data_IF_694579761886
#
_entry.id   IF_694579761886
#
_cell.length_a   1.000
_cell.length_b   1.000
_cell.length_c   1.000
_cell.angle_alpha   90.00
_cell.angle_beta   90.00
_cell.angle_gamma   90.00
#
_symmetry.space_group_name_H-M   'P 1'
#
loop_
_entity.id
_entity.type
_entity.pdbx_description
1 polymer ?
#
# COMPACT_ATOMS: atom_id res chain seq x y z
N UNK A 1 -10.85 -21.79 -23.18
CA UNK A 1 -10.06 -20.48 -22.42
C UNK A 1 -10.47 -20.17 -21.28
N UNK A 2 -9.52 -21.05 -20.53
CA UNK A 2 -10.14 -20.60 -18.96
C UNK A 2 -9.15 -19.56 -18.46
N UNK A 3 -9.66 -18.16 -18.34
CA UNK A 3 -8.85 -17.32 -17.54
C UNK A 3 -8.82 -17.78 -16.41
N UNK A 4 -7.36 -18.02 -16.20
CA UNK A 4 -7.34 -18.07 -14.95
C UNK A 4 -7.09 -16.34 -14.35
N UNK A 5 -8.05 -16.35 -13.25
CA UNK A 5 -7.98 -15.01 -12.27
C UNK A 5 -6.98 -15.03 -11.37
N UNK A 6 -5.51 -14.71 -11.33
CA UNK A 6 -4.61 -14.64 -10.20
C UNK A 6 -4.74 -13.67 -9.94
N UNK A 7 -5.45 -13.51 -9.07
CA UNK A 7 -5.85 -12.62 -8.18
C UNK A 7 -4.59 -12.84 -6.66
N UNK A 8 -3.78 -11.40 -6.27
CA UNK A 8 -3.25 -11.34 -5.30
C UNK A 8 -3.54 -11.66 -4.02
N UNK A 9 -3.26 -12.54 -2.95
CA UNK A 9 -4.42 -12.68 -1.62
C UNK A 9 -4.26 -11.87 -0.37
N UNK A 10 -5.27 -11.38 0.35
CA UNK A 10 -4.88 -10.55 1.09
C UNK A 10 -4.06 -10.32 1.99
N UNK A 11 -3.49 -11.41 2.64
CA UNK A 11 -2.15 -11.32 3.32
C UNK A 11 -0.82 -12.04 1.87
N UNK A 12 0.35 -11.11 2.17
CA UNK A 12 1.61 -11.88 1.16
C UNK A 12 2.47 -11.53 1.58
N UNK A 13 3.49 -13.01 1.57
CA UNK A 13 4.76 -13.13 2.25
C UNK A 13 5.58 -11.83 1.89
N UNK A 14 6.43 -11.59 2.29
CA UNK A 14 7.67 -10.43 1.80
C UNK A 14 8.72 -10.67 0.40
N UNK A 15 8.11 -11.89 -0.22
CA UNK A 15 8.72 -11.65 -1.53
C UNK A 15 7.88 -11.57 -2.17
N UNK A 16 6.70 -12.12 -2.19
CA UNK A 16 5.35 -11.67 -2.90
C UNK A 16 4.87 -10.56 -3.13
N UNK A 17 5.22 -9.84 -1.96
CA UNK A 17 4.16 -7.94 -1.13
C UNK A 17 5.40 -7.48 -2.12
N UNK A 18 6.74 -7.79 -2.38
CA UNK A 18 7.95 -6.65 -2.63
C UNK A 18 7.79 -6.83 -4.41
N UNK A 19 7.09 -8.51 -4.75
CA UNK A 19 6.92 -8.48 -6.74
C UNK A 19 5.51 -7.30 -6.32
N UNK A 20 4.72 -7.33 -6.11
CA UNK A 20 3.25 -6.64 -5.86
C UNK A 20 3.70 -5.49 -6.26
N UNK A 21 4.28 -4.57 -5.02
CA UNK A 21 5.07 -3.58 -5.57
C UNK A 21 5.93 -3.01 -6.80
N UNK A 22 6.68 -3.82 -7.38
CA UNK A 22 7.17 -4.19 -8.47
C UNK A 22 9.34 -3.56 -8.25
N UNK A 23 9.19 -3.86 -6.62
CA UNK A 23 10.59 -3.83 -5.74
C UNK A 23 11.08 -4.54 -5.11
N UNK A 24 12.93 -4.17 -5.11
CA UNK A 24 12.91 -5.87 -4.55
C UNK A 24 12.63 -6.08 -2.89
N UNK A 25 13.07 -7.03 -2.36
CA UNK A 25 12.57 -7.52 -1.09
C UNK A 25 13.73 -6.85 0.02
N UNK A 26 14.57 -6.10 -0.23
CA UNK A 26 14.91 -5.61 0.46
C UNK A 26 15.24 -4.19 0.50
N UNK A 27 14.61 -3.79 -0.78
CA UNK A 27 13.66 -2.28 -0.31
C UNK A 27 13.02 -2.45 0.91
N UNK A 28 11.77 -3.12 0.29
CA UNK A 28 10.36 -3.33 1.20
C UNK A 28 10.85 -3.88 2.81
N UNK A 29 11.99 -4.20 3.12
CA UNK A 29 12.21 -4.41 4.24
C UNK A 29 12.61 -2.84 4.85
N UNK A 30 13.13 -1.89 4.42
CA UNK A 30 13.43 -0.67 4.56
C UNK A 30 12.32 0.39 4.66
N UNK A 31 11.07 0.21 3.76
CA UNK A 31 10.03 0.72 4.46
C UNK A 31 9.27 0.36 5.73
N UNK A 32 8.24 1.40 6.23
CA UNK A 32 7.82 1.29 7.34
C UNK A 32 6.22 0.85 6.92
N UNK A 33 6.10 0.04 6.22
CA UNK A 33 4.65 -0.32 5.81
C UNK A 33 4.25 -1.58 7.07
N UNK A 34 3.23 -1.63 7.67
CA UNK A 34 2.48 -2.07 8.18
C UNK A 34 2.65 -3.87 8.01
N UNK A 35 2.51 -4.67 9.51
CA UNK A 35 3.22 -6.08 9.26
C UNK A 35 2.10 -6.52 10.15
N UNK A 36 1.84 -7.72 9.28
CA UNK A 36 1.10 -8.70 10.26
C UNK A 36 1.39 -10.44 10.37
N UNK A 37 1.63 -10.45 11.67
CA UNK A 37 2.43 -11.20 12.38
C UNK A 37 1.86 -12.64 12.60
N UNK A 38 2.10 -13.92 11.49
CA UNK A 38 1.64 -15.06 12.34
C UNK A 38 2.50 -15.95 12.55
N UNK A 39 2.78 -16.10 14.25
CA UNK A 39 3.79 -16.57 14.75
C UNK A 39 5.15 -15.77 14.24
N UNK A 40 6.14 -16.80 13.52
CA UNK A 40 7.67 -15.88 12.96
C UNK A 40 7.25 -15.40 11.30
N UNK A 41 6.26 -16.06 11.05
CA UNK A 41 6.17 -15.06 9.75
C UNK A 41 4.71 -13.94 9.90
N UNK A 42 6.17 -12.96 8.73
CA UNK A 42 6.05 -11.49 8.75
C UNK A 42 5.07 -10.99 7.44
N UNK A 43 3.91 -10.92 7.64
CA UNK A 43 2.52 -10.57 6.83
C UNK A 43 2.21 -9.34 5.94
N UNK A 44 2.38 -9.30 4.75
CA UNK A 44 1.73 -8.02 4.48
C UNK A 44 0.25 -7.57 3.95
N UNK A 45 -0.49 -6.83 4.42
CA UNK A 45 -2.33 -6.62 3.95
C UNK A 45 -1.79 -6.32 2.25
N UNK A 46 -2.61 -6.52 1.41
CA UNK A 46 -2.41 -6.18 -0.02
C UNK A 46 -3.06 -4.35 0.32
N UNK A 47 -4.39 -3.90 1.03
CA UNK A 47 -4.76 -3.04 1.29
C UNK A 47 -3.70 -2.25 1.69
N UNK A 48 -2.85 -2.17 3.08
CA UNK A 48 -1.54 -1.44 3.24
C UNK A 48 -1.23 -1.22 2.04
N UNK A 49 -0.10 -2.18 1.59
CA UNK A 49 0.43 -2.44 0.33
C UNK A 49 0.31 -1.48 -0.86
N UNK A 50 -1.27 -1.66 -1.06
CA UNK A 50 -2.05 -0.72 -2.00
C UNK A 50 -2.93 0.92 -1.77
N UNK A 51 -2.58 0.86 -0.34
CA UNK A 51 -2.47 2.98 -0.21
C UNK A 51 -1.09 3.18 0.04
N UNK A 52 0.35 2.54 0.61
CA UNK A 52 0.82 2.56 0.15
C UNK A 52 1.48 3.36 -1.09
N UNK A 53 1.05 2.36 -2.29
CA UNK A 53 1.15 2.77 -3.72
C UNK A 53 0.91 4.13 -3.62
N UNK A 54 -0.75 4.40 -3.76
CA UNK A 54 -1.35 5.37 -3.76
C UNK A 54 -0.84 6.97 -3.17
N UNK A 55 -0.37 6.57 -2.10
CA UNK A 55 0.36 7.80 -1.81
C UNK A 55 1.97 8.21 -2.07
N UNK A 56 2.56 7.46 -2.83
CA UNK A 56 3.81 7.87 -3.64
C UNK A 56 3.40 9.42 -4.22
N UNK A 57 4.22 10.21 -4.10
CA UNK A 57 4.38 10.77 -4.94
C UNK A 57 4.74 10.81 -6.09
N UNK A 58 4.38 11.42 -7.31
CA UNK A 58 4.59 11.53 -8.76
C UNK A 58 5.74 12.20 -8.67
N UNK A 59 6.68 11.96 -10.14
CA UNK A 59 8.17 12.40 -9.75
C UNK A 59 7.63 14.17 -10.63
N UNK A 60 8.12 15.04 -9.74
CA UNK A 60 8.11 16.35 -9.92
C UNK A 60 7.08 17.20 -9.46
N UNK A 61 5.98 15.93 -8.07
CA UNK A 61 5.32 16.50 -7.41
C UNK A 61 5.98 17.29 -6.13
N UNK A 62 5.74 18.34 -5.75
CA UNK A 62 5.98 18.84 -4.49
C UNK A 62 4.97 18.52 -3.56
N UNK A 63 5.05 17.88 -3.16
CA UNK A 63 3.89 17.22 -1.56
C UNK A 63 3.80 18.33 -1.10
N UNK A 64 2.21 18.86 -1.47
CA UNK A 64 0.80 19.56 -0.95
C UNK A 64 -0.04 18.86 -0.23
N UNK A 65 0.12 17.98 0.86
CA UNK A 65 -0.28 17.15 1.63
C UNK A 65 -2.11 17.98 1.72
N UNK A 66 -2.44 18.01 0.89
CA UNK A 66 -4.23 18.59 0.65
C UNK A 66 -4.62 17.01 1.43
N UNK A 67 -4.75 17.14 2.35
CA UNK A 67 -6.03 15.93 2.81
C UNK A 67 -7.34 16.04 2.22
N UNK A 68 -8.11 15.22 1.14
CA UNK A 68 -9.26 15.56 1.16
C UNK A 68 -10.62 15.34 1.69
N UNK A 69 -9.92 14.67 3.08
CA UNK A 69 -11.22 14.47 3.83
C UNK A 69 -11.42 15.80 4.48
N UNK A 70 -11.13 16.61 4.41
CA UNK A 70 -11.07 18.11 5.00
C UNK A 70 -11.94 19.04 3.93
N UNK A 71 -11.64 18.86 2.82
CA UNK A 71 -12.89 19.47 1.93
C UNK A 71 -14.39 18.82 1.65
N UNK A 72 -14.24 17.60 2.20
CA UNK A 72 -15.69 16.91 1.51
C UNK A 72 -16.47 16.96 2.62
N UNK A 73 -16.21 17.82 3.91
CA UNK A 73 -17.29 17.73 4.89
C UNK A 73 -17.45 19.19 5.11
N UNK A 74 -17.50 20.08 4.33
CA UNK A 74 -17.93 21.20 4.38
C UNK A 74 -18.97 22.01 5.83
N UNK A 75 -19.09 21.64 6.66
CA UNK A 75 -19.98 21.91 7.30
C UNK A 75 -19.64 22.84 8.54
N UNK A 76 -19.11 24.13 7.53
CA UNK A 76 -18.42 25.51 7.83
C UNK A 76 -20.98 25.88 8.53
N UNK A 77 -20.83 25.80 9.59
CA UNK A 77 -22.17 26.14 9.74
C UNK A 77 -21.98 27.52 11.15
N UNK A 78 -21.98 28.55 10.31
CA UNK A 78 -22.36 30.02 10.80
C UNK A 78 -22.69 31.43 9.65
#
# INVERSE_FOLDING_TARGET
MSHALNYPPLLMPAPDAAHYLGISPTTLRGLNIPRKMLGAKRLFDKRDLDAFANDLPYEGDKQEKVNSCDAAFGMASD
#
